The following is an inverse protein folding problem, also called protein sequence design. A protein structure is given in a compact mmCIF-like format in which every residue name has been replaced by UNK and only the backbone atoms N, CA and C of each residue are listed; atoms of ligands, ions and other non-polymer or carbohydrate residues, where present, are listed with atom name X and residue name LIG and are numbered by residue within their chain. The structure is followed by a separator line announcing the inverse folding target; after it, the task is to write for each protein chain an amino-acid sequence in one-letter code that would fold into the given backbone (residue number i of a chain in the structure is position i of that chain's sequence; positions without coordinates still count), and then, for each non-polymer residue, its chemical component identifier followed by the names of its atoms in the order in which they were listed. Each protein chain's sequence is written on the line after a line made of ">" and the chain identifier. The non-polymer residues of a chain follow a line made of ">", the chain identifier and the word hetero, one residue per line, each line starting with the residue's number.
data_IF_572176331379
#
_entry.id   IF_572176331379
#
_cell.length_a   1.000
_cell.length_b   1.000
_cell.length_c   1.000
_cell.angle_alpha   90.00
_cell.angle_beta   90.00
_cell.angle_gamma   90.00
#
_symmetry.space_group_name_H-M   'P 1'
#
loop_
_entity.id
_entity.type
_entity.pdbx_description
1 polymer ?
#
# COMPACT_ATOMS: atom_id res chain seq x y z
N UNK A 1 -9.95 -2.70 13.82
CA UNK A 1 -9.79 -1.73 13.02
C UNK A 1 -8.37 -1.47 12.52
N UNK A 2 -7.23 -1.52 13.26
CA UNK A 2 -6.32 -1.11 12.47
C UNK A 2 -5.11 -2.28 11.52
N UNK A 3 -5.24 -3.44 11.80
CA UNK A 3 -5.41 -4.50 11.17
C UNK A 3 -5.83 -5.00 9.94
N UNK A 4 -7.31 -4.84 9.61
CA UNK A 4 -7.75 -4.70 8.86
C UNK A 4 -7.58 -3.80 7.94
N UNK A 5 -7.21 -2.24 8.25
CA UNK A 5 -7.01 -1.07 7.20
C UNK A 5 -5.39 -1.62 6.45
N UNK A 6 -4.88 -2.21 7.56
CA UNK A 6 -3.58 -2.37 6.88
C UNK A 6 -3.34 -3.58 6.25
N UNK A 7 -4.06 -4.62 6.74
CA UNK A 7 -4.64 -5.88 5.49
C UNK A 7 -4.77 -5.25 4.22
N UNK A 8 -5.90 -4.49 4.02
CA UNK A 8 -6.57 -3.90 2.66
C UNK A 8 -5.17 -2.93 2.21
N UNK A 9 -5.06 -2.22 2.51
CA UNK A 9 -3.92 -1.24 2.02
C UNK A 9 -2.87 -2.18 1.39
N UNK A 10 -1.96 -3.08 2.29
CA UNK A 10 -1.03 -4.06 2.20
C UNK A 10 -1.38 -4.69 0.59
N UNK A 11 -2.43 -5.48 0.79
CA UNK A 11 -3.26 -6.58 -0.20
C UNK A 11 -3.35 -5.70 -1.36
N UNK A 12 -3.75 -4.63 -1.86
CA UNK A 12 -4.05 -3.57 -2.79
C UNK A 12 -2.96 -3.39 -3.56
N UNK A 13 -1.32 -2.77 -2.54
CA UNK A 13 -0.01 -2.51 -2.85
C UNK A 13 0.58 -3.61 -3.81
N UNK A 14 0.30 -4.87 -3.00
CA UNK A 14 0.86 -5.89 -3.55
C UNK A 14 -0.09 -6.75 -4.66
N UNK A 15 -1.64 -6.74 -5.04
CA UNK A 15 -2.30 -6.77 -6.38
C UNK A 15 -1.50 -5.97 -7.42
N UNK A 16 -1.14 -4.17 -7.02
CA UNK A 16 -0.62 -3.37 -7.94
C UNK A 16 0.67 -3.58 -8.22
N UNK A 17 1.71 -4.48 -6.93
CA UNK A 17 3.07 -4.29 -7.90
C UNK A 17 2.64 -5.20 -8.95
N UNK A 18 2.13 -6.87 -8.37
CA UNK A 18 2.45 -7.55 -9.29
C UNK A 18 1.31 -7.22 -10.75
N UNK A 19 0.55 -6.51 -10.33
CA UNK A 19 0.34 -5.97 -11.89
C UNK A 19 0.81 -5.52 -12.86
N UNK A 20 1.86 -3.82 -12.64
CA UNK A 20 2.16 -3.66 -13.31
C UNK A 20 3.69 -4.09 -13.54
N UNK A 21 4.54 -4.98 -12.58
CA UNK A 21 5.37 -6.03 -13.37
C UNK A 21 4.69 -6.48 -14.41
N UNK A 22 3.56 -7.15 -14.51
CA UNK A 22 3.08 -8.13 -15.64
C UNK A 22 3.04 -7.24 -17.17
N UNK A 23 2.25 -5.78 -16.45
CA UNK A 23 1.47 -5.42 -18.10
C UNK A 23 2.54 -4.48 -18.13
N UNK A 24 4.24 -3.81 -17.88
CA UNK A 24 5.56 -3.90 -18.03
C UNK A 24 6.46 -4.14 -17.84
N UNK A 25 5.87 -5.85 -18.12
CA UNK A 25 7.63 -6.57 -18.39
C UNK A 25 8.23 -6.80 -19.27
N UNK A 26 7.79 -6.16 -20.64
CA UNK A 26 8.78 -5.99 -21.68
C UNK A 26 9.33 -4.60 -21.44
N UNK A 27 9.01 -3.12 -21.09
CA UNK A 27 9.94 -2.25 -20.42
C UNK A 27 10.98 -2.86 -19.74
N UNK A 28 10.71 -3.95 -18.50
CA UNK A 28 11.58 -4.15 -17.29
C UNK A 28 12.47 -5.08 -17.94
N UNK A 29 12.44 -5.64 -18.87
CA UNK A 29 13.20 -6.37 -19.91
C UNK A 29 13.91 -5.56 -20.84
N UNK A 30 13.62 -5.13 -21.45
CA UNK A 30 14.77 -4.01 -22.06
C UNK A 30 15.16 -3.08 -21.00
N UNK A 31 15.07 -2.64 -19.91
CA UNK A 31 15.98 -2.02 -18.96
C UNK A 31 17.18 -3.06 -18.71
N UNK A 32 16.68 -4.10 -18.27
CA UNK A 32 17.57 -5.11 -17.54
C UNK A 32 18.89 -5.48 -19.18
N UNK A 33 18.31 -5.65 -19.96
CA UNK A 33 18.93 -5.91 -21.26
C UNK A 33 19.92 -4.39 -21.77
N UNK A 34 19.61 -3.35 -21.32
CA UNK A 34 20.48 -2.22 -21.55
C UNK A 34 21.44 -2.32 -20.07
N UNK A 35 21.25 -2.88 -19.68
CA UNK A 35 22.34 -2.87 -18.00
C UNK A 35 21.48 -2.15 -16.83
N UNK A 36 20.30 -1.76 -17.01
CA UNK A 36 19.72 -0.79 -15.53
C UNK A 36 19.79 -2.31 -14.56
N UNK A 37 19.88 -1.63 -13.33
CA UNK A 37 19.86 -2.45 -12.34
C UNK A 37 18.55 -3.23 -11.72
N UNK A 38 17.81 -4.20 -10.64
CA UNK A 38 16.53 -4.73 -11.10
C UNK A 38 15.67 -3.53 -10.03
N UNK A 39 16.21 -2.93 -9.42
CA UNK A 39 16.03 -1.95 -8.74
C UNK A 39 15.69 -0.62 -9.51
N UNK A 40 16.48 0.09 -10.37
CA UNK A 40 15.67 0.91 -11.48
C UNK A 40 14.40 0.48 -12.34
N UNK A 41 15.17 -0.58 -12.65
CA UNK A 41 13.79 -1.24 -13.79
C UNK A 41 11.97 -1.53 -12.93
N UNK A 42 12.37 -1.61 -11.49
CA UNK A 42 10.78 -1.79 -10.89
C UNK A 42 10.71 -0.94 -10.29
N UNK A 43 11.43 0.39 -10.31
CA UNK A 43 11.12 1.51 -9.35
C UNK A 43 9.96 2.23 -9.34
N UNK A 44 9.28 2.95 -10.29
CA UNK A 44 8.17 2.90 -11.21
C UNK A 44 7.36 2.43 -10.63
N UNK A 45 7.29 0.83 -10.75
CA UNK A 45 6.04 0.28 -9.93
C UNK A 45 5.68 -0.33 -8.78
N UNK A 46 6.90 -0.24 -8.17
CA UNK A 46 6.56 0.08 -6.70
C UNK A 46 6.32 1.09 -6.16
N UNK A 47 6.47 2.47 -6.46
CA UNK A 47 6.07 3.68 -6.46
C UNK A 47 4.67 3.35 -6.38
N UNK A 48 4.21 3.50 -7.73
CA UNK A 48 2.70 3.08 -7.90
C UNK A 48 1.67 2.04 -7.20
N UNK A 49 2.66 1.46 -6.97
CA UNK A 49 2.05 0.43 -5.72
C UNK A 49 1.87 0.56 -4.60
N UNK A 50 2.96 1.09 -3.64
CA UNK A 50 2.52 1.89 -2.48
C UNK A 50 1.73 3.12 -2.56
N UNK A 51 1.30 3.64 -3.55
CA UNK A 51 0.39 4.64 -3.50
C UNK A 51 -1.02 4.32 -4.23
N UNK A 52 -1.03 3.06 -4.48
CA UNK A 52 -2.40 2.48 -4.03
C UNK A 52 -2.99 2.30 -3.49
N UNK A 53 -2.11 1.25 -2.21
CA UNK A 53 -2.07 1.27 -1.33
C UNK A 53 -2.37 1.87 -0.14
N UNK A 54 -1.70 3.00 -0.15
CA UNK A 54 -1.85 4.48 0.83
C UNK A 54 -2.98 5.21 0.51
N UNK A 55 -3.88 4.97 -0.65
CA UNK A 55 -5.02 6.23 -1.37
C UNK A 55 -6.10 6.09 -0.45
N UNK A 56 -6.64 4.49 -0.17
CA UNK A 56 -8.09 4.45 1.07
C UNK A 56 -7.72 5.00 2.27
N UNK A 57 -6.02 4.81 2.46
CA UNK A 57 -6.08 5.91 4.05
C UNK A 57 -5.86 7.29 4.09
N UNK A 58 -5.53 7.46 3.14
CA UNK A 58 -5.11 9.22 3.05
C UNK A 58 -6.75 9.91 2.55
N UNK A 59 -7.36 9.13 1.59
CA UNK A 59 -8.84 9.42 1.49
C UNK A 59 -9.72 9.20 2.41
N UNK A 60 -9.61 8.69 3.76
CA UNK A 60 -10.51 8.45 4.60
C UNK A 60 -10.00 9.66 5.81
N UNK A 61 -8.36 10.06 5.79
CA UNK A 61 -8.12 11.04 6.46
C UNK A 61 -8.58 12.84 6.26
N UNK A 62 -8.61 12.97 4.68
CA UNK A 62 -9.21 13.78 4.50
C UNK A 62 -10.72 14.26 4.92
N UNK A 63 -11.58 13.13 4.84
CA UNK A 63 -12.70 13.28 5.04
C UNK A 63 -13.57 13.62 6.28
N UNK A 64 -12.38 12.31 7.14
CA UNK A 64 -12.97 12.59 8.83
C UNK A 64 -12.78 14.01 9.24
N UNK A 65 -14.16 14.02 9.75
CA UNK A 65 -14.62 15.03 10.75
C UNK A 65 -14.77 16.41 9.68
N UNK A 66 -14.90 16.11 8.99
CA UNK A 66 -15.43 17.19 7.26
C UNK A 66 -16.92 17.13 7.12
N UNK A 67 -16.85 15.65 6.49
CA UNK A 67 -18.40 14.80 6.41
C UNK A 67 -18.72 13.22 7.12
N UNK A 68 -17.77 13.18 7.43
CA UNK A 68 -17.82 11.85 8.37
C UNK A 68 -17.20 11.99 9.77
N UNK A 69 -18.25 11.41 10.75
CA UNK A 69 -17.66 10.95 12.06
C UNK A 69 -17.69 9.48 12.53
N UNK A 70 -15.95 9.40 12.70
CA UNK A 70 -15.74 7.76 12.56
C UNK A 70 -17.13 6.86 13.72
N UNK A 71 -17.43 5.82 13.18
CA UNK A 71 -18.28 5.09 14.08
C UNK A 71 -18.11 4.90 16.14
N UNK A 72 -16.40 4.67 16.28
CA UNK A 72 -16.18 4.58 16.97
C UNK A 72 -16.45 6.30 17.78
N UNK A 73 -15.78 7.15 17.43
CA UNK A 73 -16.21 8.31 17.80
C UNK A 73 -17.36 8.70 17.87
N UNK A 74 -18.63 8.13 17.38
CA UNK A 74 -19.80 8.36 17.31
C UNK A 74 -20.07 8.40 18.65
N UNK A 75 -19.77 6.78 19.13
CA UNK A 75 -20.23 5.75 19.82
C UNK A 75 -20.05 6.30 21.43
N UNK A 76 -18.35 6.98 21.35
CA UNK A 76 -18.23 7.03 22.51
C UNK A 76 -18.88 8.91 22.93
N UNK A 77 -19.45 9.43 21.86
CA UNK A 77 -20.11 10.52 22.52
C UNK A 77 -21.12 10.31 22.67
N UNK A 78 -22.05 9.53 22.28
CA UNK A 78 -23.82 8.73 22.33
C UNK A 78 -23.77 7.74 23.91
N UNK A 79 -22.28 7.42 23.69
CA UNK A 79 -22.11 6.81 25.52
C UNK A 79 -22.13 8.11 26.22
N UNK A 80 -21.73 9.25 26.31
CA UNK A 80 -22.10 9.94 27.01
C UNK A 80 -20.04 10.36 27.17
N UNK A 81 -19.29 9.60 26.50
CA UNK A 81 -18.10 10.72 26.58
C UNK A 81 -17.93 12.13 26.20
N UNK A 82 -16.61 12.75 26.61
CA UNK A 82 -16.20 14.63 26.08
C UNK A 82 -16.11 14.11 24.59
N UNK A 83 -16.98 15.11 24.03
CA UNK A 83 -16.50 15.13 22.33
C UNK A 83 -15.17 15.20 22.01
N UNK A 84 -14.68 16.24 23.18
CA UNK A 84 -13.29 16.82 22.86
C UNK A 84 -12.04 15.77 22.62
N UNK A 85 -12.20 15.00 24.01
CA UNK A 85 -11.60 13.59 24.22
C UNK A 85 -11.84 12.51 23.17
N UNK A 86 -12.93 12.21 22.76
CA UNK A 86 -13.45 11.28 21.16
C UNK A 86 -12.43 11.86 20.49
N UNK A 87 -12.43 13.21 19.80
CA UNK A 87 -11.96 13.48 19.18
C UNK A 87 -10.30 13.63 18.97
N UNK A 88 -9.57 14.03 20.39
CA UNK A 88 -8.37 13.25 19.95
C UNK A 88 -7.64 12.29 19.82
N UNK A 89 -8.98 11.35 21.00
CA UNK A 89 -8.62 9.69 20.78
C UNK A 89 -8.65 9.48 19.04
N UNK A 90 -9.52 9.95 18.86
CA UNK A 90 -9.92 9.43 17.31
C UNK A 90 -8.43 9.69 16.23
N UNK A 91 -8.14 11.17 16.18
CA UNK A 91 -6.95 11.55 15.79
C UNK A 91 -5.91 10.94 16.04
N UNK A 92 -5.26 9.88 16.87
CA UNK A 92 -3.86 9.09 17.09
C UNK A 92 -4.55 8.27 17.16
N UNK A 93 -5.75 7.01 16.44
CA UNK A 93 -6.09 6.26 16.33
C UNK A 93 -5.95 6.60 14.63
N UNK A 94 -6.59 6.97 14.03
CA UNK A 94 -6.07 7.46 12.43
C UNK A 94 -5.14 7.32 12.22
N UNK A 95 -3.88 8.36 13.02
CA UNK A 95 -2.36 8.47 12.41
C UNK A 95 -1.73 6.64 12.66
N UNK A 96 -2.38 6.09 13.60
CA UNK A 96 -1.53 4.76 13.63
C UNK A 96 -2.04 3.84 13.23
N UNK A 97 -3.27 4.41 12.00
CA UNK A 97 -3.49 3.65 11.06
C UNK A 97 -2.74 3.46 9.91
N UNK A 98 -2.23 5.06 9.29
CA UNK A 98 -2.03 5.38 8.70
C UNK A 98 -0.78 4.72 8.66
N UNK A 99 0.35 5.30 9.37
CA UNK A 99 1.58 4.20 9.96
C UNK A 99 1.48 2.73 9.74
N UNK A 100 0.95 2.35 10.19
CA UNK A 100 0.81 0.50 10.20
C UNK A 100 0.35 0.33 8.55
N UNK A 101 -0.22 1.18 8.10
CA UNK A 101 -0.52 1.05 6.32
C UNK A 101 1.05 0.73 5.73
N UNK A 102 1.46 2.48 6.17
CA UNK A 102 2.64 2.96 5.30
C UNK A 102 3.68 1.87 5.41
N UNK A 103 3.91 1.53 6.77
CA UNK A 103 5.13 0.22 7.06
C UNK A 103 4.59 -0.79 6.77
N UNK A 104 3.83 -1.47 6.63
CA UNK A 104 3.23 -2.72 6.08
C UNK A 104 3.39 -2.71 4.39
N UNK A 105 2.82 -2.06 3.59
CA UNK A 105 3.02 -1.39 2.32
C UNK A 105 4.70 -1.88 1.85
N UNK A 106 4.91 -0.78 2.68
CA UNK A 106 6.86 -0.64 2.20
C UNK A 106 7.80 -1.83 2.47
N UNK A 107 7.35 -2.42 3.37
CA UNK A 107 8.06 -4.13 4.00
C UNK A 107 7.66 -4.76 2.86
N UNK A 108 6.11 -5.20 2.59
CA UNK A 108 5.83 -5.99 1.21
C UNK A 108 6.12 -5.76 0.29
N UNK A 109 6.20 -4.63 -0.02
CA UNK A 109 6.70 -4.07 -1.14
C UNK A 109 7.96 -4.63 -1.52
N UNK A 110 8.68 -4.05 -0.26
CA UNK A 110 9.89 -4.26 -0.42
C UNK A 110 10.72 -5.59 -0.32
N UNK A 111 9.90 -6.32 0.33
CA UNK A 111 10.11 -8.08 -0.04
C UNK A 111 9.58 -9.22 -1.07
N UNK A 112 8.48 -8.30 -1.51
CA UNK A 112 7.87 -8.75 -3.08
C UNK A 112 8.84 -8.50 -4.00
N UNK A 113 9.12 -7.27 -4.14
CA UNK A 113 9.94 -7.05 -5.14
C UNK A 113 11.29 -7.71 -5.37
N UNK A 114 11.92 -8.56 -4.21
CA UNK A 114 13.46 -9.27 -4.15
C UNK A 114 12.61 -10.51 -4.92
N UNK A 115 11.39 -11.12 -4.73
CA UNK A 115 10.99 -12.02 -5.07
C UNK A 115 10.70 -12.03 -6.86
N UNK A 116 10.48 -10.51 -7.47
CA UNK A 116 10.35 -10.76 -8.81
C UNK A 116 11.53 -10.92 -9.32
N UNK A 117 12.88 -10.89 -9.14
CA UNK A 117 14.07 -11.17 -9.72
C UNK A 117 14.71 -12.74 -9.37
N UNK A 118 15.41 -13.14 -9.82
CA UNK A 118 16.09 -14.53 -9.95
C UNK A 118 17.88 -13.68 -8.96
N UNK A 119 18.39 -14.71 -8.76
CA UNK A 119 20.07 -14.50 -8.89
C UNK A 119 20.96 -13.75 -9.63
N UNK A 120 20.07 -14.21 -10.96
CA UNK A 120 20.86 -13.28 -12.25
C UNK A 120 20.35 -11.98 -12.31
N UNK A 121 19.76 -11.49 -11.93
CA UNK A 121 18.95 -10.14 -11.92
C UNK A 121 18.05 -10.29 -13.17
N UNK A 122 18.08 -11.32 -13.92
CA UNK A 122 16.66 -11.54 -14.31
C UNK A 122 15.24 -11.34 -13.65
N UNK A 123 13.88 -11.33 -14.82
CA UNK A 123 12.66 -11.30 -14.40
C UNK A 123 11.63 -12.75 -14.45
N UNK A 124 11.57 -12.81 -12.95
CA UNK A 124 11.22 -14.27 -13.02
C UNK A 124 9.84 -15.08 -13.81
N UNK A 125 10.69 -15.82 -14.39
CA UNK A 125 9.37 -16.66 -15.81
C UNK A 125 7.60 -16.27 -14.97
N UNK A 126 7.72 -16.54 -13.82
CA UNK A 126 5.98 -16.29 -13.12
C UNK A 126 5.31 -15.25 -13.04
N UNK A 127 6.18 -14.08 -13.34
CA UNK A 127 5.57 -13.10 -14.14
C UNK A 127 5.44 -12.92 -15.59
N UNK A 128 5.59 -13.62 -16.36
CA UNK A 128 5.84 -13.63 -17.82
C UNK A 128 4.82 -14.07 -18.20
N UNK A 129 4.24 -15.19 -17.13
CA UNK A 129 3.03 -16.29 -17.52
C UNK A 129 1.82 -16.06 -17.31
N UNK A 130 1.36 -14.81 -18.40
CA UNK A 130 -0.33 -14.70 -18.68
C UNK A 130 -0.67 -15.99 -18.40
N UNK A 131 -1.53 -15.75 -17.42
CA UNK A 131 -3.17 -16.79 -17.61
C UNK A 131 -3.14 -16.96 -19.04
N UNK A 132 -2.88 -17.89 -19.72
CA UNK A 132 -3.94 -17.96 -21.02
C UNK A 132 -5.49 -18.39 -20.22
#
# INVERSE_FOLDING_TARGET
>A
MILGNSMNGIALSLDRLYSEARSRSAEIEAMLTFGATPWEAIRSSVQEAVRAGMTPTINSLMVVGLVSLPGMMTGQILGGADPSEAVRYQIVVMLMIAAAVAIGCLILVGLSYKKLFNEDGALQPFVLQSKK
#
